data_IF_057581319291
#
_entry.id   IF_057581319291
#
_cell.length_a   1.000
_cell.length_b   1.000
_cell.length_c   1.000
_cell.angle_alpha   90.00
_cell.angle_beta   90.00
_cell.angle_gamma   90.00
#
_symmetry.space_group_name_H-M   'P 1'
#
loop_
_entity.id
_entity.type
_entity.pdbx_description
1 polymer ?
#
# COMPACT_ATOMS: atom_id res chain seq x y z
N UNK A 1 16.05 17.62 -5.88
CA UNK A 1 14.40 17.62 -5.36
C UNK A 1 13.70 16.93 -6.34
N UNK A 2 13.39 17.16 -7.82
CA UNK A 2 12.35 16.19 -8.63
C UNK A 2 12.68 14.49 -8.76
N UNK A 3 13.90 13.94 -8.35
CA UNK A 3 14.15 12.67 -8.66
C UNK A 3 13.78 11.77 -7.06
N UNK A 4 13.43 12.63 -6.42
CA UNK A 4 13.12 12.17 -4.33
C UNK A 4 11.69 11.99 -5.07
N UNK A 5 10.88 13.25 -5.10
CA UNK A 5 9.39 13.16 -5.61
C UNK A 5 8.80 12.30 -6.45
N UNK A 6 9.63 12.19 -7.68
CA UNK A 6 9.19 11.21 -7.98
C UNK A 6 9.41 9.72 -8.26
N UNK A 7 10.59 9.51 -7.25
CA UNK A 7 10.80 8.25 -6.53
C UNK A 7 9.54 7.65 -5.40
N UNK A 8 9.05 8.74 -4.70
CA UNK A 8 8.30 8.95 -3.33
C UNK A 8 6.59 8.36 -4.34
N UNK A 9 6.46 8.98 -5.50
CA UNK A 9 5.17 9.15 -6.23
C UNK A 9 4.81 7.69 -6.18
N UNK A 10 5.98 7.26 -7.09
CA UNK A 10 6.37 5.28 -7.95
C UNK A 10 6.32 4.37 -6.55
N UNK A 11 6.76 4.78 -5.80
CA UNK A 11 6.48 3.87 -4.12
C UNK A 11 5.11 3.76 -4.26
N UNK A 12 4.33 5.32 -3.65
CA UNK A 12 2.92 5.53 -3.20
C UNK A 12 2.07 4.44 -4.17
N UNK A 13 1.92 4.71 -5.69
CA UNK A 13 1.62 3.68 -6.29
C UNK A 13 1.60 2.27 -6.40
N UNK A 14 2.79 2.06 -6.30
CA UNK A 14 3.82 0.40 -5.94
C UNK A 14 2.53 0.14 -4.88
N UNK A 15 2.44 0.69 -3.67
CA UNK A 15 1.91 0.20 -2.55
C UNK A 15 0.50 0.35 -2.59
N UNK A 16 -0.11 1.54 -3.31
CA UNK A 16 -1.86 1.41 -3.45
C UNK A 16 -1.90 -0.13 -4.79
N UNK A 17 -0.90 -0.41 -5.45
CA UNK A 17 -1.40 -1.54 -6.13
C UNK A 17 -1.64 -2.32 -5.20
N UNK A 18 -0.66 -2.51 -4.52
CA UNK A 18 -0.34 -4.03 -3.71
C UNK A 18 -1.64 -4.10 -2.32
N UNK A 19 -2.44 -3.17 -2.06
CA UNK A 19 -3.47 -2.68 -1.27
C UNK A 19 -4.46 -3.52 -1.90
N UNK A 20 -4.70 -2.91 -3.73
CA UNK A 20 -5.83 -3.24 -4.24
C UNK A 20 -5.85 -4.83 -4.63
N UNK A 21 -4.51 -5.62 -4.97
CA UNK A 21 -4.25 -6.79 -5.22
C UNK A 21 -4.93 -7.68 -3.53
N UNK A 22 -4.64 -6.80 -3.05
CA UNK A 22 -4.89 -7.93 -1.20
C UNK A 22 -6.57 -7.54 -1.15
N UNK A 23 -7.25 -6.65 -1.37
CA UNK A 23 -8.64 -6.29 -0.86
C UNK A 23 -9.11 -7.38 -2.21
N UNK A 24 -8.78 -7.55 -3.47
CA UNK A 24 -9.20 -7.93 -4.46
C UNK A 24 -9.20 -9.85 -4.00
N UNK A 25 -8.21 -10.33 -3.07
CA UNK A 25 -7.92 -11.57 -2.62
C UNK A 25 -8.68 -12.21 -1.64
N UNK A 26 -8.99 -10.88 -1.19
CA UNK A 26 -9.88 -11.34 0.15
C UNK A 26 -11.37 -10.88 -0.54
N UNK A 27 -12.24 -10.92 -1.58
CA UNK A 27 -12.77 -10.61 -2.05
C UNK A 27 -13.29 -12.39 -3.02
N UNK A 28 -12.54 -12.31 -3.60
CA UNK A 28 -12.59 -13.79 -4.56
C UNK A 28 -12.01 -14.80 -4.20
N UNK A 29 -11.01 -14.98 -3.11
CA UNK A 29 -10.33 -16.25 -2.36
C UNK A 29 -11.79 -16.97 -1.30
N UNK A 30 -12.69 -17.09 -1.47
CA UNK A 30 -13.89 -17.88 -0.81
C UNK A 30 -13.21 -19.07 -0.68
N UNK A 31 -12.65 -19.74 0.73
CA UNK A 31 -12.13 -20.94 0.74
C UNK A 31 -10.79 -21.75 0.88
N UNK A 32 -10.18 -20.43 0.91
CA UNK A 32 -8.75 -20.72 1.26
C UNK A 32 -8.79 -20.56 2.92
N UNK A 33 -7.89 -21.04 4.22
CA UNK A 33 -7.60 -20.72 5.31
C UNK A 33 -7.20 -19.41 5.68
N UNK A 34 -8.04 -19.21 7.05
CA UNK A 34 -8.66 -18.09 7.86
C UNK A 34 -7.22 -17.19 7.75
N UNK A 35 -6.19 -17.91 7.95
CA UNK A 35 -4.93 -17.28 8.41
C UNK A 35 -4.44 -16.66 7.43
N UNK A 36 -5.11 -17.05 6.07
CA UNK A 36 -4.38 -16.19 4.96
C UNK A 36 -5.14 -15.27 4.58
N UNK A 37 -6.01 -14.93 5.11
CA UNK A 37 -7.26 -13.80 5.32
C UNK A 37 -6.58 -12.43 6.01
N UNK A 38 -6.02 -13.29 7.07
CA UNK A 38 -5.81 -12.01 8.58
C UNK A 38 -4.04 -12.06 8.37
N UNK A 39 -3.67 -12.67 7.09
CA UNK A 39 -2.24 -12.36 6.37
C UNK A 39 -2.16 -10.70 5.90
N UNK A 40 -3.18 -10.66 4.70
CA UNK A 40 -3.18 -10.15 3.99
C UNK A 40 -4.46 -8.86 4.68
N UNK A 41 -5.03 -9.05 5.48
CA UNK A 41 -5.49 -8.14 5.95
C UNK A 41 -4.41 -7.01 7.03
N UNK A 42 -3.41 -7.58 7.36
CA UNK A 42 -2.46 -7.05 8.23
C UNK A 42 -1.50 -6.48 7.25
N UNK A 43 -1.17 -7.43 5.85
CA UNK A 43 -0.23 -6.52 5.17
C UNK A 43 -0.69 -4.87 4.61
N UNK A 44 -2.19 -5.26 3.96
CA UNK A 44 -3.12 -4.41 3.93
C UNK A 44 -2.89 -3.02 4.88
N UNK A 45 -3.00 -3.43 5.79
CA UNK A 45 -2.95 -2.18 6.90
C UNK A 45 -1.24 -1.94 6.64
N UNK A 46 -0.34 -2.16 6.70
CA UNK A 46 0.97 -2.02 6.93
C UNK A 46 1.56 -1.39 5.70
N UNK A 47 0.78 -1.60 4.75
CA UNK A 47 0.98 -0.81 3.18
C UNK A 47 0.29 0.64 3.12
N UNK A 48 -1.18 0.89 4.11
CA UNK A 48 -1.42 2.02 3.86
C UNK A 48 -1.05 2.73 5.03
N UNK A 49 -0.11 2.72 6.11
CA UNK A 49 0.56 3.51 6.96
C UNK A 49 2.02 3.94 6.38
N UNK A 50 2.36 2.75 5.31
CA UNK A 50 3.80 2.76 4.39
C UNK A 50 2.93 4.39 3.54
N UNK A 51 1.79 4.45 2.92
CA UNK A 51 1.68 5.01 1.98
C UNK A 51 1.23 6.77 2.89
N UNK A 52 0.47 6.40 3.86
CA UNK A 52 0.28 8.06 4.98
C UNK A 52 1.70 8.30 5.04
N UNK A 53 2.83 7.74 5.47
CA UNK A 53 4.11 8.31 5.50
C UNK A 53 4.54 8.94 4.15
N UNK A 54 5.08 8.21 3.51
CA UNK A 54 5.40 8.59 2.31
C UNK A 54 4.16 10.13 1.17
N UNK A 55 3.17 9.59 1.77
CA UNK A 55 2.61 11.04 1.54
C UNK A 55 2.67 12.65 1.78
N UNK A 56 3.08 12.14 3.28
CA UNK A 56 3.53 13.12 4.33
C UNK A 56 4.95 13.65 3.75
N UNK A 57 5.79 13.11 3.83
CA UNK A 57 6.73 13.18 3.09
C UNK A 57 6.74 13.74 1.87
N UNK A 58 6.42 13.57 0.68
CA UNK A 58 5.69 13.99 -0.52
C UNK A 58 4.86 15.95 -0.24
N UNK A 59 4.50 15.71 0.46
CA UNK A 59 3.67 16.52 0.75
C UNK A 59 4.98 18.14 1.46
N UNK A 60 5.97 17.18 2.38
CA UNK A 60 6.81 18.29 2.54
C UNK A 60 7.61 19.38 1.76
N UNK A 61 7.66 18.20 0.54
CA UNK A 61 8.98 18.12 -0.53
C UNK A 61 8.20 19.15 -1.34
N UNK A 62 6.98 19.32 -1.41
CA UNK A 62 6.40 20.54 -2.11
C UNK A 62 5.63 22.13 -2.00
N UNK A 63 5.87 21.65 -0.44
CA UNK A 63 5.64 22.99 0.28
C UNK A 63 7.22 23.95 0.29
#
# INVERSE_FOLDING_TARGET
MVKREKRLEKQIQGLKKQIEKHKEKLINEFGRKDTTHDYWKKEIKQFEEQVEEREKMLDKLRD
#
